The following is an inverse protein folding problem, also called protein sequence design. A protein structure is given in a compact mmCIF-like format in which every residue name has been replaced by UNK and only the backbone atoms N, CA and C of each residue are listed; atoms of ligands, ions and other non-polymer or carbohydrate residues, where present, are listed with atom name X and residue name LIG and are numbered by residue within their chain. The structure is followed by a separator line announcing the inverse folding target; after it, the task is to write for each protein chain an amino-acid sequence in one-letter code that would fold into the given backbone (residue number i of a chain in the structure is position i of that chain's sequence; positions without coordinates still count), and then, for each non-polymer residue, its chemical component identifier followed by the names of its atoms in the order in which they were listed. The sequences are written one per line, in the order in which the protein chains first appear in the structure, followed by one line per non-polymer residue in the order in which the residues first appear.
data_IF_876286292862
#
_entry.id   IF_876286292862
#
_cell.length_a   1.000
_cell.length_b   1.000
_cell.length_c   1.000
_cell.angle_alpha   90.00
_cell.angle_beta   90.00
_cell.angle_gamma   90.00
#
_symmetry.space_group_name_H-M   'P 1'
#
loop_
_entity.id
_entity.type
_entity.pdbx_description
1 polymer ?
#
# COMPACT_ATOMS: atom_id res chain seq x y z
N UNK A 1 30.30 -29.85 -7.77
CA UNK A 1 28.66 -29.69 -7.15
C UNK A 1 27.74 -29.55 -8.17
N UNK A 2 27.10 -30.75 -8.49
CA UNK A 2 26.39 -30.68 -9.99
C UNK A 2 24.85 -29.89 -9.19
N UNK A 3 24.51 -28.42 -10.47
CA UNK A 3 23.63 -27.70 -10.28
C UNK A 3 21.95 -28.82 -10.38
N UNK A 4 21.18 -28.98 -9.46
CA UNK A 4 20.47 -30.18 -9.70
C UNK A 4 19.82 -28.79 -10.54
N UNK A 5 19.34 -28.72 -11.90
CA UNK A 5 18.55 -28.14 -12.61
C UNK A 5 17.08 -27.85 -12.03
N UNK A 6 16.22 -26.95 -11.81
CA UNK A 6 15.14 -26.71 -11.42
C UNK A 6 14.47 -27.60 -11.84
N UNK A 7 13.29 -28.52 -11.45
CA UNK A 7 12.49 -29.47 -11.82
C UNK A 7 11.13 -28.15 -13.03
N UNK A 8 11.38 -29.20 -14.35
CA UNK A 8 10.72 -28.49 -15.13
C UNK A 8 9.29 -28.02 -15.37
N UNK A 9 8.74 -27.33 -15.60
CA UNK A 9 7.02 -26.74 -15.23
C UNK A 9 6.25 -28.12 -15.27
N UNK A 10 6.19 -28.95 -15.92
CA UNK A 10 5.32 -30.00 -16.15
C UNK A 10 5.37 -31.08 -15.17
N UNK A 11 7.01 -31.15 -13.99
CA UNK A 11 7.18 -31.80 -12.77
C UNK A 11 6.35 -30.74 -11.62
N UNK A 12 6.48 -29.75 -11.62
CA UNK A 12 5.53 -28.74 -10.74
C UNK A 12 3.98 -28.66 -10.68
N UNK A 13 3.84 -28.62 -12.12
CA UNK A 13 2.18 -28.57 -12.52
C UNK A 13 1.60 -30.10 -11.68
N UNK A 14 2.36 -31.33 -12.18
CA UNK A 14 2.21 -32.66 -11.58
C UNK A 14 1.98 -33.02 -9.95
N UNK A 15 3.08 -32.22 -9.25
CA UNK A 15 2.79 -31.39 -8.00
C UNK A 15 1.36 -31.28 -7.14
N UNK A 16 1.25 -30.05 -8.21
CA UNK A 16 0.62 -29.36 -7.63
C UNK A 16 -0.78 -30.50 -7.92
N UNK A 17 -1.44 -30.81 -9.05
CA UNK A 17 -2.20 -31.73 -9.41
C UNK A 17 -2.46 -32.43 -8.42
N UNK A 18 -1.71 -33.51 -7.88
CA UNK A 18 -1.59 -34.49 -6.64
C UNK A 18 -1.85 -33.63 -5.66
N UNK A 19 -1.64 -33.08 -5.02
CA UNK A 19 -1.68 -31.96 -3.91
C UNK A 19 -3.96 -31.33 -3.91
N UNK A 20 -4.16 -31.22 -4.91
CA UNK A 20 -5.29 -30.59 -5.06
C UNK A 20 -6.46 -31.88 -4.55
N UNK A 21 -6.02 -32.88 -4.74
CA UNK A 21 -6.86 -34.29 -4.51
C UNK A 21 -6.49 -34.54 -2.72
N UNK A 22 -5.35 -34.49 -2.63
CA UNK A 22 -5.00 -34.75 -0.95
C UNK A 22 -5.83 -33.53 0.21
N UNK A 23 -6.61 -34.71 1.12
CA UNK A 23 -6.77 -34.15 2.48
C UNK A 23 -5.15 -34.42 3.58
N UNK A 24 -4.67 -32.94 3.95
CA UNK A 24 -3.38 -33.23 4.56
C UNK A 24 -3.54 -33.59 5.93
N UNK A 25 -2.77 -34.58 6.68
CA UNK A 25 -3.20 -35.14 8.16
C UNK A 25 -3.12 -34.56 8.92
N UNK A 26 -2.09 -33.36 9.03
CA UNK A 26 -1.56 -32.09 10.40
C UNK A 26 -2.57 -30.85 9.70
N UNK A 27 -3.55 -30.91 10.14
CA UNK A 27 -4.92 -29.58 10.10
C UNK A 27 -4.66 -28.60 10.90
N UNK A 28 -3.92 -28.30 12.11
CA UNK A 28 -4.35 -27.67 13.24
C UNK A 28 -3.01 -26.31 12.31
N UNK A 29 -1.75 -26.88 12.57
CA UNK A 29 -0.65 -25.79 12.01
C UNK A 29 -0.93 -25.19 10.86
N UNK A 30 -1.35 -25.08 9.82
CA UNK A 30 -1.22 -25.25 8.60
C UNK A 30 -3.02 -24.33 8.31
N UNK A 31 -3.92 -24.19 9.25
CA UNK A 31 -5.02 -23.84 9.80
C UNK A 31 -4.69 -22.38 10.25
N UNK A 32 -3.51 -22.74 11.03
CA UNK A 32 -3.20 -21.08 11.74
C UNK A 32 -2.10 -20.48 10.44
N UNK A 33 -1.60 -21.41 9.78
CA UNK A 33 -0.98 -20.70 9.06
C UNK A 33 -1.63 -19.97 7.84
N UNK A 34 -2.56 -20.58 7.47
CA UNK A 34 -3.75 -19.83 6.39
C UNK A 34 -4.51 -18.77 7.27
N UNK A 35 -5.13 -19.04 8.53
CA UNK A 35 -5.96 -17.68 9.11
C UNK A 35 -5.05 -16.38 9.07
N UNK A 36 -3.68 -17.05 9.54
CA UNK A 36 -2.94 -15.80 9.66
C UNK A 36 -2.87 -15.08 8.31
N UNK A 37 -2.24 -15.46 7.05
CA UNK A 37 -2.68 -15.50 5.99
C UNK A 37 -3.48 -14.55 5.11
N UNK A 38 -4.85 -15.14 5.65
CA UNK A 38 -6.41 -14.30 5.46
C UNK A 38 -6.58 -13.14 6.44
N UNK A 39 -6.00 -13.52 7.59
CA UNK A 39 -6.22 -12.13 8.71
C UNK A 39 -5.23 -10.85 8.29
N UNK A 40 -4.15 -11.64 7.26
CA UNK A 40 -3.19 -9.97 6.96
C UNK A 40 -3.51 -9.63 5.79
N UNK A 41 -4.26 -10.34 4.36
CA UNK A 41 -4.62 -9.87 3.56
C UNK A 41 -6.17 -8.80 3.66
N UNK A 42 -6.83 -9.58 4.47
CA UNK A 42 -8.09 -8.56 5.17
C UNK A 42 -7.96 -7.19 5.80
N UNK A 43 -6.86 -7.31 6.00
CA UNK A 43 -6.25 -5.51 6.66
C UNK A 43 -5.77 -4.45 5.59
N UNK A 44 -5.57 -5.04 4.61
CA UNK A 44 -4.96 -4.22 3.65
C UNK A 44 -5.98 -4.24 2.26
N UNK A 45 -6.77 -5.17 2.21
CA UNK A 45 -7.86 -5.61 1.58
C UNK A 45 -9.29 -5.28 1.72
N UNK A 46 -9.98 -4.24 1.26
CA UNK A 46 -11.24 -3.95 2.02
C UNK A 46 -12.15 -4.82 1.04
N UNK A 47 -13.15 -5.04 1.90
CA UNK A 47 -14.66 -6.01 1.05
C UNK A 47 -14.76 -4.69 -0.46
N UNK A 48 -15.26 -5.59 -1.07
CA UNK A 48 -16.07 -5.29 -2.22
C UNK A 48 -15.27 -4.69 -3.05
N UNK A 49 -13.39 -4.85 -3.05
CA UNK A 49 -12.21 -4.51 -4.04
C UNK A 49 -12.16 -5.10 -5.04
N UNK A 50 -11.74 -5.10 -6.14
CA UNK A 50 -11.66 -5.94 -7.32
C UNK A 50 -10.35 -6.33 -6.97
N UNK A 51 -10.23 -7.54 -6.99
CA UNK A 51 -8.96 -8.78 -6.42
C UNK A 51 -8.38 -9.41 -7.38
N UNK A 52 -7.21 -9.69 -7.92
CA UNK A 52 -6.56 -11.19 -8.88
C UNK A 52 -5.93 -11.62 -7.81
N UNK A 53 -5.99 -12.69 -7.62
CA UNK A 53 -5.04 -13.75 -7.10
C UNK A 53 -4.26 -14.42 -7.79
N UNK A 54 -2.92 -14.75 -8.07
CA UNK A 54 -2.00 -15.20 -9.04
C UNK A 54 -1.28 -16.37 -8.29
N UNK A 55 -1.50 -17.86 -8.50
CA UNK A 55 -1.37 -18.71 -7.47
C UNK A 55 -2.04 -19.20 -6.45
N UNK A 56 -3.60 -19.37 -6.97
CA UNK A 56 -5.01 -19.10 -6.18
C UNK A 56 -4.88 -20.64 -5.25
N UNK A 57 -4.10 -21.66 -5.98
CA UNK A 57 -4.65 -22.58 -5.43
C UNK A 57 -5.99 -23.31 -5.46
N UNK A 58 -6.50 -23.64 -3.94
CA UNK A 58 -7.40 -23.93 -3.80
C UNK A 58 -8.83 -22.77 -3.43
N UNK A 59 -8.00 -21.76 -4.10
CA UNK A 59 -9.26 -20.36 -3.83
C UNK A 59 -9.39 -20.17 -2.43
N UNK A 60 -9.14 -20.53 -1.49
CA UNK A 60 -9.85 -19.99 0.56
C UNK A 60 -9.23 -18.66 0.22
N UNK A 61 -8.06 -18.29 0.26
CA UNK A 61 -7.75 -16.96 0.04
C UNK A 61 -8.70 -15.95 -0.41
N UNK A 62 -8.61 -15.66 -1.18
CA UNK A 62 -9.75 -14.45 -2.66
C UNK A 62 -10.89 -15.08 -1.80
N UNK A 63 -11.40 -16.13 -1.85
CA UNK A 63 -13.02 -16.53 -1.08
C UNK A 63 -12.81 -15.30 0.03
N UNK A 64 -11.96 -15.71 1.20
CA UNK A 64 -12.22 -14.78 2.26
C UNK A 64 -12.37 -13.39 2.30
N UNK A 65 -11.90 -12.45 1.42
CA UNK A 65 -12.11 -11.39 0.90
C UNK A 65 -13.20 -10.73 0.58
N UNK A 66 -13.69 -11.23 0.27
CA UNK A 66 -14.96 -10.82 -0.23
C UNK A 66 -14.66 -9.86 -1.61
N UNK A 67 -14.72 -10.06 -2.24
CA UNK A 67 -13.92 -8.91 -3.68
C UNK A 67 -15.71 -9.04 -4.01
N UNK A 68 -15.49 -7.59 -4.96
CA UNK A 68 -17.01 -7.46 -6.03
C UNK A 68 -16.50 -8.29 -7.11
N UNK A 69 -15.63 -8.12 -7.22
CA UNK A 69 -14.75 -9.14 -8.16
C UNK A 69 -13.48 -9.52 -8.38
N UNK A 70 -13.82 -11.33 -7.84
CA UNK A 70 -12.72 -11.80 -7.29
C UNK A 70 -11.96 -12.78 -8.81
N UNK A 71 -11.05 -12.72 -9.18
CA UNK A 71 -10.16 -13.59 -9.99
C UNK A 71 -9.42 -14.04 -9.98
N UNK A 72 -9.36 -15.41 -9.46
CA UNK A 72 -8.05 -16.79 -9.56
C UNK A 72 -7.45 -17.14 -10.13
N UNK A 73 -6.21 -17.48 -10.08
CA UNK A 73 -5.39 -18.04 -11.89
C UNK A 73 -4.75 -18.95 -11.04
N UNK A 74 -4.36 -19.99 -11.80
CA UNK A 74 -3.74 -20.72 -11.30
C UNK A 74 -3.18 -21.74 -12.00
N UNK A 75 -2.04 -22.33 -12.74
CA UNK A 75 -1.27 -23.34 -13.78
C UNK A 75 -2.13 -24.67 -13.71
N UNK A 76 -2.63 -25.30 -12.22
CA UNK A 76 -2.80 -26.59 -12.20
C UNK A 76 -4.64 -26.32 -12.30
N UNK A 77 -4.91 -26.88 -13.16
CA UNK A 77 -6.11 -27.50 -13.70
C UNK A 77 -6.85 -27.79 -12.35
N UNK A 78 -6.57 -28.94 -11.67
CA UNK A 78 -7.15 -29.66 -10.38
C UNK A 78 -7.18 -29.01 -9.43
N UNK A 79 -6.27 -27.75 -8.98
CA UNK A 79 -6.54 -26.70 -8.29
C UNK A 79 -7.57 -25.61 -8.50
N UNK A 80 -7.94 -25.48 -10.30
CA UNK A 80 -9.05 -24.53 -10.10
C UNK A 80 -10.11 -24.84 -10.68
N UNK A 81 -10.51 -26.12 -10.73
CA UNK A 81 -11.96 -27.19 -10.92
C UNK A 81 -12.18 -27.63 -8.85
N UNK A 82 -10.77 -27.52 -8.21
CA UNK A 82 -11.17 -27.60 -6.82
C UNK A 82 -11.60 -25.94 -6.39
N UNK A 83 -10.86 -25.15 -6.68
CA UNK A 83 -11.53 -23.67 -5.99
C UNK A 83 -13.26 -23.23 -6.72
N UNK A 84 -13.11 -23.57 -7.74
CA UNK A 84 -14.28 -23.45 -8.72
C UNK A 84 -15.87 -24.05 -8.43
N UNK A 85 -15.58 -25.53 -7.66
CA UNK A 85 -16.27 -26.39 -6.96
C UNK A 85 -16.75 -25.78 -5.48
N UNK A 86 -15.73 -25.48 -4.99
CA UNK A 86 -16.05 -24.38 -3.33
C UNK A 86 -16.44 -23.22 -3.60
N UNK A 87 -16.17 -22.35 -4.42
CA UNK A 87 -16.46 -21.03 -4.43
C UNK A 87 -16.99 -20.45 -6.01
N UNK A 88 -18.17 -20.74 -6.23
CA UNK A 88 -18.62 -20.86 -7.48
C UNK A 88 -19.21 -19.54 -7.76
N UNK A 89 -19.14 -18.48 -7.25
CA UNK A 89 -19.56 -17.04 -7.35
C UNK A 89 -18.22 -16.08 -7.52
N UNK A 90 -17.01 -16.94 -7.74
CA UNK A 90 -15.79 -16.22 -7.92
C UNK A 90 -15.31 -16.85 -9.28
N UNK A 91 -14.23 -15.90 -10.47
CA UNK A 91 -13.66 -16.54 -11.40
C UNK A 91 -12.56 -16.91 -11.13
N UNK A 92 -12.48 -18.38 -11.84
CA UNK A 92 -11.36 -18.90 -11.88
C UNK A 92 -10.84 -19.01 -13.11
N UNK A 93 -9.29 -19.11 -13.60
CA UNK A 93 -8.93 -19.68 -15.07
C UNK A 93 -7.62 -20.73 -14.54
N UNK A 94 -7.46 -21.30 -15.58
CA UNK A 94 -6.45 -22.34 -15.68
C UNK A 94 -5.57 -21.15 -16.19
N UNK A 95 -4.18 -20.53 -15.76
CA UNK A 95 -3.86 -19.60 -16.41
C UNK A 95 -2.28 -19.54 -16.08
N UNK A 96 -0.94 -19.82 -16.57
CA UNK A 96 0.47 -19.12 -16.12
C UNK A 96 0.27 -17.51 -16.39
N UNK A 97 0.73 -17.04 -14.98
CA UNK A 97 1.65 -15.49 -15.07
C UNK A 97 2.30 -15.32 -16.05
N UNK A 98 3.18 -15.63 -16.97
CA UNK A 98 4.22 -15.93 -18.18
C UNK A 98 3.07 -15.50 -19.20
N UNK A 99 2.31 -15.81 -19.12
CA UNK A 99 1.13 -15.56 -20.14
C UNK A 99 -0.03 -14.92 -19.55
N UNK A 100 -0.03 -14.02 -18.73
CA UNK A 100 -1.53 -13.15 -18.50
C UNK A 100 -1.94 -12.94 -19.21
N UNK A 101 -3.13 -12.91 -19.60
CA UNK A 101 -3.95 -12.49 -20.67
C UNK A 101 -5.66 -12.39 -19.77
N UNK A 102 -5.92 -11.27 -19.37
CA UNK A 102 -7.13 -10.92 -18.38
C UNK A 102 -7.25 -9.66 -18.97
N UNK A 103 -8.68 -9.11 -19.01
CA UNK A 103 -9.62 -7.88 -19.05
C UNK A 103 -9.61 -7.19 -17.95
N UNK A 104 -9.50 -6.11 -18.02
CA UNK A 104 -9.38 -4.94 -16.92
C UNK A 104 -8.28 -4.78 -15.85
N UNK A 105 -7.93 -3.38 -15.13
CA UNK A 105 -7.37 -4.11 -14.26
C UNK A 105 -7.83 -4.19 -12.74
N UNK A 106 -6.87 -4.64 -11.82
CA UNK A 106 -7.37 -4.73 -9.93
C UNK A 106 -7.13 -3.94 -9.45
N UNK A 107 -8.04 -3.39 -8.55
CA UNK A 107 -7.32 -2.51 -7.27
C UNK A 107 -5.86 -3.65 -6.69
N UNK A 108 -6.42 -4.74 -6.47
CA UNK A 108 -5.51 -5.45 -5.68
C UNK A 108 -4.75 -6.69 -6.32
N UNK A 109 -3.39 -6.87 -6.47
CA UNK A 109 -3.17 -8.01 -7.13
C UNK A 109 -2.28 -9.09 -5.77
N UNK A 110 -2.57 -10.23 -5.95
CA UNK A 110 -1.71 -11.33 -4.84
C UNK A 110 -0.88 -11.95 -5.24
N UNK A 111 0.12 -12.29 -4.72
CA UNK A 111 1.19 -13.64 -4.84
C UNK A 111 1.28 -14.31 -3.35
N UNK A 112 0.30 -14.76 -3.05
CA UNK A 112 0.56 -15.78 -1.97
C UNK A 112 1.53 -17.15 -1.56
N UNK A 113 2.78 -17.30 -1.32
CA UNK A 113 3.77 -18.00 -1.45
C UNK A 113 3.98 -18.71 -2.51
N UNK A 114 3.86 -17.55 -3.88
CA UNK A 114 4.17 -17.93 -5.37
C UNK A 114 5.19 -17.82 -5.76
N UNK A 115 5.97 -16.86 -5.24
CA UNK A 115 7.25 -16.01 -6.17
C UNK A 115 8.22 -17.19 -5.75
N UNK A 116 8.31 -18.22 -4.85
CA UNK A 116 9.52 -19.11 -4.50
C UNK A 116 9.19 -20.02 -5.83
N UNK A 117 8.20 -20.46 -6.20
CA UNK A 117 7.84 -21.37 -7.03
C UNK A 117 7.57 -20.67 -8.38
N UNK A 118 8.02 -19.60 -9.01
CA UNK A 118 8.32 -18.95 -10.47
C UNK A 118 9.16 -19.14 -11.15
N UNK A 119 9.33 -19.87 -12.64
CA UNK A 119 10.40 -20.17 -13.13
C UNK A 119 11.14 -18.64 -13.38
N UNK A 120 10.73 -17.76 -13.97
CA UNK A 120 10.88 -16.23 -14.07
C UNK A 120 9.87 -15.49 -13.43
N UNK A 121 11.00 -14.80 -11.85
CA UNK A 121 9.97 -13.61 -11.43
C UNK A 121 10.30 -12.41 -11.81
N UNK A 122 10.48 -11.95 -12.32
CA UNK A 122 11.15 -10.59 -13.56
C UNK A 122 9.71 -10.95 -14.08
N UNK A 123 9.69 -11.84 -15.11
CA UNK A 123 8.82 -12.05 -16.27
C UNK A 123 7.59 -11.68 -15.95
N UNK A 124 7.37 -12.07 -14.59
CA UNK A 124 6.16 -12.56 -14.05
C UNK A 124 5.60 -11.22 -14.22
N UNK A 125 6.53 -10.31 -12.91
CA UNK A 125 6.05 -8.98 -12.91
C UNK A 125 5.82 -8.07 -14.00
N UNK A 126 6.54 -7.97 -14.68
CA UNK A 126 6.76 -7.68 -16.30
C UNK A 126 4.91 -7.66 -16.70
N UNK A 127 4.42 -8.81 -16.87
CA UNK A 127 3.44 -9.56 -17.23
C UNK A 127 2.25 -8.96 -15.61
N UNK A 128 2.53 -9.21 -14.68
CA UNK A 128 1.50 -8.40 -13.52
C UNK A 128 0.79 -6.96 -14.01
N UNK A 129 2.04 -6.63 -14.75
CA UNK A 129 1.94 -4.48 -15.00
C UNK A 129 0.28 -4.54 -16.22
N UNK A 130 0.32 -5.77 -16.78
CA UNK A 130 -0.85 -5.44 -17.84
C UNK A 130 -2.10 -5.18 -17.15
N UNK A 131 -2.36 -5.85 -16.02
CA UNK A 131 -3.04 -6.02 -15.03
C UNK A 131 -3.57 -5.03 -13.77
N UNK A 132 -2.21 -3.81 -14.15
CA UNK A 132 -2.69 -2.92 -13.40
C UNK A 132 -3.06 -1.71 -13.51
N UNK A 133 -3.36 -0.69 -12.51
CA UNK A 133 -3.60 0.63 -12.52
C UNK A 133 -2.73 1.37 -11.78
N UNK A 134 -2.09 3.04 -11.81
CA UNK A 134 -1.21 3.38 -10.96
C UNK A 134 -1.65 3.65 -9.24
N UNK A 135 -2.97 3.26 -9.25
CA UNK A 135 -3.65 2.76 -7.71
C UNK A 135 -3.64 1.25 -7.27
N UNK A 136 -3.33 0.34 -8.32
CA UNK A 136 -3.61 -0.97 -7.64
C UNK A 136 -1.65 -1.51 -6.74
N UNK A 137 -2.53 -2.42 -5.93
CA UNK A 137 -1.24 -2.48 -4.39
C UNK A 137 -1.17 -4.13 -5.47
N UNK A 138 0.23 -4.77 -5.29
CA UNK A 138 0.47 -5.26 -5.02
C UNK A 138 0.85 -6.24 -3.69
N UNK A 139 0.39 -7.16 -3.37
CA UNK A 139 0.67 -7.92 -1.79
C UNK A 139 1.28 -8.99 -1.91
N UNK A 140 2.56 -9.49 -1.82
CA UNK A 140 3.48 -10.41 -2.47
C UNK A 140 3.99 -11.01 -0.23
N UNK A 141 3.60 -12.33 -0.14
CA UNK A 141 3.87 -12.89 1.13
C UNK A 141 4.56 -14.51 0.67
N UNK A 142 5.13 -14.66 1.42
CA UNK A 142 6.58 -15.98 1.20
C UNK A 142 6.92 -16.36 2.09
N UNK A 143 7.00 -17.54 2.52
CA UNK A 143 8.03 -18.13 4.00
C UNK A 143 9.16 -17.30 3.99
N UNK A 144 9.87 -17.03 5.27
CA UNK A 144 10.98 -16.88 5.67
C UNK A 144 12.03 -18.02 5.42
N UNK A 145 13.43 -17.73 4.31
CA UNK A 145 14.07 -19.13 4.51
C UNK A 145 14.89 -19.33 5.53
N UNK A 146 14.61 -18.77 6.73
CA UNK A 146 15.47 -19.06 7.73
C UNK A 146 15.09 -20.49 8.47
N UNK A 147 13.46 -20.70 8.34
CA UNK A 147 12.73 -21.78 8.84
C UNK A 147 12.81 -22.98 7.88
N UNK A 148 13.97 -23.11 6.66
CA UNK A 148 14.13 -23.81 5.86
C UNK A 148 14.94 -24.91 6.31
N UNK A 149 15.81 -25.23 7.28
CA UNK A 149 16.20 -25.86 7.93
C UNK A 149 15.14 -26.98 8.78
N UNK A 150 14.18 -26.46 9.87
CA UNK A 150 13.42 -26.98 10.34
C UNK A 150 12.23 -27.81 9.38
N UNK A 151 11.71 -26.84 8.67
CA UNK A 151 10.75 -27.05 7.90
C UNK A 151 11.31 -28.83 6.85
N UNK A 152 12.84 -28.82 6.28
CA UNK A 152 13.41 -30.11 5.51
C UNK A 152 13.05 -31.15 6.93
N UNK A 153 13.83 -30.86 7.92
CA UNK A 153 13.59 -31.95 9.09
C UNK A 153 11.89 -32.24 9.43
N UNK A 154 11.11 -31.10 9.43
CA UNK A 154 9.56 -31.64 9.22
C UNK A 154 9.35 -32.60 8.14
N UNK A 155 9.75 -32.76 6.99
CA UNK A 155 9.89 -33.02 5.24
C UNK A 155 10.35 -35.03 6.06
N UNK A 156 11.26 -34.97 6.24
CA UNK A 156 11.97 -36.15 6.33
C UNK A 156 10.94 -37.05 7.88
N UNK A 157 10.60 -35.97 8.73
CA UNK A 157 9.79 -36.75 9.64
C UNK A 157 8.22 -37.45 9.40
N UNK A 158 8.27 -37.03 7.94
CA UNK A 158 6.74 -36.78 7.43
C UNK A 158 5.65 -36.14 8.07
N UNK A 159 6.00 -35.04 8.70
CA UNK A 159 4.91 -34.09 9.23
C UNK A 159 4.45 -33.01 8.06
N UNK A 160 5.36 -32.80 7.15
CA UNK A 160 5.14 -32.04 5.66
C UNK A 160 5.35 -32.99 4.61
N UNK A 161 4.43 -32.83 3.48
CA UNK A 161 4.89 -32.75 2.40
C UNK A 161 5.81 -32.68 1.77
N UNK A 162 7.20 -33.15 1.35
CA UNK A 162 7.88 -32.53 0.56
C UNK A 162 7.42 -31.88 -0.59
N UNK A 163 8.36 -30.72 -0.57
CA UNK A 163 8.33 -29.72 -1.58
C UNK A 163 8.94 -29.52 -2.25
N UNK A 164 8.82 -29.07 -4.14
CA UNK A 164 9.89 -29.05 -4.84
C UNK A 164 10.75 -27.78 -4.30
N UNK A 165 11.76 -27.51 -5.20
CA UNK A 165 12.78 -26.72 -4.94
C UNK A 165 12.78 -25.48 -5.46
N UNK A 166 12.23 -24.45 -4.63
CA UNK A 166 12.07 -22.88 -4.67
C UNK A 166 12.97 -21.94 -5.03
N UNK A 167 12.96 -20.74 -5.58
CA UNK A 167 13.74 -19.74 -5.30
C UNK A 167 13.61 -19.61 -4.17
N UNK A 168 15.72 -19.08 -3.89
CA UNK A 168 16.27 -18.67 -3.15
C UNK A 168 16.45 -17.32 -3.03
N UNK A 169 14.63 -16.60 -2.53
CA UNK A 169 15.21 -14.89 -2.85
C UNK A 169 14.91 -14.55 -1.29
N UNK A 170 15.75 -12.93 -1.19
CA UNK A 170 16.17 -12.53 0.51
C UNK A 170 15.13 -11.31 -0.27
N UNK A 171 14.58 -10.52 1.12
CA UNK A 171 14.15 -9.01 1.10
C UNK A 171 14.59 -8.05 -0.28
N UNK A 172 16.07 -7.93 -0.21
CA UNK A 172 16.67 -7.14 -0.84
C UNK A 172 16.64 -7.30 -2.71
N UNK A 173 16.79 -8.78 -2.61
CA UNK A 173 16.65 -9.68 -4.06
C UNK A 173 15.27 -9.09 -4.84
N UNK A 174 14.03 -9.28 -3.85
CA UNK A 174 13.04 -8.94 -4.13
C UNK A 174 12.59 -7.74 -4.68
N UNK A 175 13.32 -6.97 -3.72
CA UNK A 175 12.85 -5.47 -3.56
C UNK A 175 13.59 -4.67 -5.20
N UNK A 176 15.05 -5.77 -5.32
CA UNK A 176 15.57 -5.35 -6.79
C UNK A 176 14.40 -5.28 -7.71
N UNK A 177 14.01 -6.51 -7.74
CA UNK A 177 13.62 -7.01 -8.86
C UNK A 177 11.76 -6.45 -9.09
N UNK A 178 11.29 -5.54 -7.88
CA UNK A 178 10.36 -4.62 -8.32
C UNK A 178 10.52 -3.43 -8.70
N UNK A 179 11.77 -2.75 -8.08
CA UNK A 179 12.00 -1.89 -8.95
C UNK A 179 12.66 -2.08 -10.49
N UNK A 180 13.05 -2.84 -10.64
CA UNK A 180 13.86 -3.25 -11.94
C UNK A 180 12.39 -3.39 -13.34
N UNK A 181 11.45 -3.96 -12.72
CA UNK A 181 10.30 -4.31 -13.40
C UNK A 181 9.58 -2.94 -12.93
N UNK A 182 9.67 -1.69 -12.94
CA UNK A 182 8.88 -0.60 -12.60
C UNK A 182 7.80 -0.89 -11.47
N UNK A 183 7.87 -0.95 -10.37
CA UNK A 183 7.05 -1.54 -8.82
C UNK A 183 8.08 -0.61 -7.78
N UNK A 184 7.03 0.17 -7.21
CA UNK A 184 7.52 0.80 -6.17
C UNK A 184 7.17 -0.09 -4.66
N UNK A 185 7.96 -0.47 -4.22
CA UNK A 185 7.81 -1.00 -2.80
C UNK A 185 7.70 -0.17 -1.79
N UNK A 186 6.37 -0.06 -1.38
CA UNK A 186 5.99 0.88 -0.18
C UNK A 186 6.03 0.23 1.06
N UNK A 187 6.22 -0.66 1.23
CA UNK A 187 6.23 -1.57 2.52
C UNK A 187 6.96 -3.29 2.69
N UNK A 188 7.93 -3.36 3.05
CA UNK A 188 8.22 -4.88 3.37
C UNK A 188 8.09 -5.11 4.62
N UNK A 189 8.74 -6.26 5.23
CA UNK A 189 8.92 -7.05 6.35
C UNK A 189 8.10 -8.79 6.69
N UNK A 190 8.56 -8.90 7.86
CA UNK A 190 8.52 -9.63 8.89
C UNK A 190 7.45 -9.98 9.39
N UNK A 191 6.74 -11.24 9.91
CA UNK A 191 5.39 -11.47 10.30
C UNK A 191 5.49 -12.62 11.18
N UNK A 192 4.76 -13.19 11.58
CA UNK A 192 4.39 -14.36 12.57
C UNK A 192 5.86 -15.07 12.87
N UNK A 193 6.38 -14.73 14.11
CA UNK A 193 7.69 -14.98 14.74
C UNK A 193 7.43 -16.03 15.39
N UNK A 194 6.33 -16.20 15.38
CA UNK A 194 5.40 -17.92 16.64
C UNK A 194 4.60 -18.73 15.49
N UNK A 195 5.39 -19.46 14.68
CA UNK A 195 4.45 -20.15 13.47
C UNK A 195 3.61 -21.36 13.97
N UNK A 196 3.24 -21.11 15.95
CA UNK A 196 2.18 -22.00 16.36
C UNK A 196 1.41 -21.24 17.27
N UNK A 197 0.04 -21.87 17.05
CA UNK A 197 -0.51 -20.83 18.50
C UNK A 197 -0.36 -21.70 19.37
N UNK A 198 0.26 -21.11 20.91
CA UNK A 198 0.26 -20.94 21.80
C UNK A 198 -1.01 -20.58 22.86
N UNK A 199 -2.16 -20.32 23.02
CA UNK A 199 -3.06 -19.91 23.77
C UNK A 199 -2.16 -19.09 24.90
N UNK A 200 -2.39 -17.37 24.76
CA UNK A 200 -1.89 -16.59 25.52
C UNK A 200 -0.51 -16.11 25.32
N UNK A 201 0.42 -17.09 25.55
CA UNK A 201 1.93 -16.89 25.06
C UNK A 201 1.91 -15.93 23.11
N UNK A 202 1.67 -16.97 22.54
CA UNK A 202 1.26 -16.17 21.45
C UNK A 202 0.93 -14.95 21.13
N UNK A 203 -0.22 -14.71 21.99
CA UNK A 203 -0.89 -12.96 21.79
C UNK A 203 0.47 -12.25 22.70
N UNK A 204 1.21 -12.39 23.65
CA UNK A 204 2.29 -11.77 24.37
C UNK A 204 3.59 -11.68 23.74
N UNK A 205 3.80 -12.55 22.43
CA UNK A 205 5.27 -12.86 22.42
C UNK A 205 5.00 -11.97 20.95
N UNK A 206 3.81 -12.67 19.96
CA UNK A 206 3.56 -11.61 18.79
C UNK A 206 3.84 -10.10 18.89
N UNK A 207 2.95 -9.23 20.53
CA UNK A 207 3.37 -8.47 20.42
C UNK A 207 4.30 -7.73 20.47
N UNK A 208 5.86 -8.18 21.70
CA UNK A 208 6.82 -8.00 22.32
C UNK A 208 8.06 -8.40 21.43
N UNK A 209 8.35 -9.50 20.69
CA UNK A 209 8.99 -10.16 19.51
C UNK A 209 8.62 -9.21 18.52
N UNK A 210 7.73 -8.59 17.86
CA UNK A 210 7.59 -7.85 16.46
C UNK A 210 8.18 -6.02 17.23
N UNK A 211 8.61 -5.47 17.92
CA UNK A 211 9.29 -4.42 18.26
C UNK A 211 10.56 -5.07 18.63
N UNK A 212 11.05 -6.39 18.55
CA UNK A 212 12.60 -6.17 19.23
C UNK A 212 13.35 -6.34 17.54
N UNK A 213 14.13 -5.58 17.27
CA UNK A 213 15.21 -4.99 15.91
C UNK A 213 15.18 -6.71 15.34
N UNK A 214 16.24 -7.72 16.10
CA UNK A 214 16.45 -8.80 16.22
C UNK A 214 15.61 -10.20 15.63
N UNK A 215 14.43 -10.06 16.39
CA UNK A 215 13.87 -11.29 16.92
C UNK A 215 12.72 -10.79 16.20
N UNK A 216 12.24 -9.93 15.12
CA UNK A 216 11.44 -9.60 14.45
C UNK A 216 11.56 -10.16 12.92
N UNK A 217 13.05 -10.27 12.51
CA UNK A 217 13.35 -10.81 11.57
C UNK A 217 13.12 -12.44 11.22
N UNK A 218 12.83 -13.53 12.51
CA UNK A 218 12.05 -14.23 12.86
C UNK A 218 11.32 -14.93 12.38
N UNK A 219 10.26 -13.91 11.59
CA UNK A 219 8.26 -13.70 11.17
C UNK A 219 8.95 -15.12 10.27
N UNK A 220 7.98 -15.98 10.63
CA UNK A 220 7.60 -17.67 9.70
C UNK A 220 7.12 -16.72 8.06
N UNK A 221 6.61 -15.67 7.88
CA UNK A 221 6.54 -15.04 6.86
C UNK A 221 6.83 -13.62 6.33
N UNK A 222 7.74 -13.77 5.20
CA UNK A 222 7.76 -12.10 4.37
C UNK A 222 6.79 -11.65 3.85
N UNK A 223 6.90 -10.49 3.78
CA UNK A 223 5.69 -9.58 3.16
C UNK A 223 6.46 -8.39 2.29
N UNK A 224 5.57 -7.79 0.99
CA UNK A 224 6.04 -7.18 0.72
C UNK A 224 4.48 -6.15 -0.23
N UNK A 225 4.57 -4.88 0.46
CA UNK A 225 3.17 -4.27 -0.85
C UNK A 225 3.93 -3.21 -1.65
N UNK A 226 3.70 -3.78 -2.66
CA UNK A 226 4.31 -2.74 -4.36
C UNK A 226 3.64 -2.10 -4.82
N UNK A 227 3.41 -0.91 -5.46
CA UNK A 227 2.78 -0.50 -6.71
C UNK A 227 3.43 -0.23 -7.98
N UNK A 228 2.43 -0.03 -8.66
CA UNK A 228 3.54 0.18 -10.12
C UNK A 228 3.52 1.82 -10.03
N UNK A 229 4.90 1.92 -10.75
CA UNK A 229 5.71 3.05 -10.39
C UNK A 229 4.85 3.65 -11.25
N UNK A 230 4.51 4.72 -10.72
CA UNK A 230 3.56 6.18 -11.45
C UNK A 230 4.94 6.64 -12.74
N UNK A 231 3.81 6.36 -13.90
CA UNK A 231 5.22 6.72 -14.75
C UNK A 231 5.30 8.42 -15.60
N UNK A 232 4.84 9.06 -13.95
CA UNK A 232 5.11 10.81 -14.16
C UNK A 232 4.32 11.22 -14.96
N UNK A 233 3.33 11.01 -15.44
CA UNK A 233 2.03 11.20 -16.06
C UNK A 233 1.38 12.36 -15.57
N UNK A 234 1.24 12.66 -14.30
CA UNK A 234 0.46 13.87 -13.48
C UNK A 234 1.76 15.16 -13.82
N UNK A 235 2.95 14.87 -13.81
CA UNK A 235 3.78 15.95 -13.89
C UNK A 235 3.57 16.78 -15.31
N UNK A 236 3.11 15.84 -16.17
CA UNK A 236 2.90 16.41 -17.31
C UNK A 236 1.60 17.27 -17.68
N UNK A 237 0.56 16.76 -16.65
CA UNK A 237 -0.70 17.31 -16.51
C UNK A 237 -0.61 18.68 -15.92
N UNK A 238 0.24 19.19 -15.20
CA UNK A 238 0.46 20.55 -14.33
C UNK A 238 -0.80 20.66 -13.69
N UNK A 239 -1.37 19.83 -12.62
CA UNK A 239 -2.52 19.71 -11.89
C UNK A 239 -2.30 21.21 -10.64
N UNK A 240 -3.40 21.68 -11.05
CA UNK A 240 -3.97 22.82 -10.15
C UNK A 240 -4.24 22.45 -8.59
N UNK A 241 -3.76 23.39 -8.03
CA UNK A 241 -3.37 23.43 -6.33
C UNK A 241 -4.44 24.31 -5.18
N UNK A 242 -5.59 24.00 -4.14
CA UNK A 242 -5.88 24.43 -3.15
C UNK A 242 -5.01 24.39 -1.78
N UNK A 243 -4.77 25.69 -2.33
CA UNK A 243 -3.98 26.26 -0.90
C UNK A 243 -4.87 26.22 0.83
N UNK A 244 -5.15 25.53 1.40
CA UNK A 244 -5.81 25.66 2.82
C UNK A 244 -5.59 26.55 4.11
N UNK A 245 -5.85 27.39 4.27
CA UNK A 245 -5.55 28.27 4.95
C UNK A 245 -6.42 28.55 6.48
N UNK A 246 -6.35 27.15 7.47
CA UNK A 246 -7.48 27.52 8.14
C UNK A 246 -7.06 28.44 9.65
N UNK A 247 -7.57 29.98 9.89
CA UNK A 247 -7.38 30.51 10.64
C UNK A 247 -8.07 30.70 11.76
N UNK A 248 -7.81 31.03 12.88
CA UNK A 248 -8.22 31.95 14.27
C UNK A 248 -6.96 32.85 15.17
N UNK A 249 -7.41 34.01 15.03
CA UNK A 249 -7.15 34.75 15.44
C UNK A 249 -5.26 35.45 14.93
N UNK A 250 -5.25 35.35 13.98
CA UNK A 250 -3.89 34.71 13.04
C UNK A 250 -3.70 36.77 12.51
N UNK A 251 -4.35 37.86 12.22
CA UNK A 251 -4.59 39.01 11.78
C UNK A 251 -3.35 39.33 11.20
N UNK A 252 -1.98 39.36 12.29
CA UNK A 252 -0.55 39.76 11.75
C UNK A 252 -0.52 38.71 10.58
N UNK A 253 -0.42 37.48 10.42
CA UNK A 253 0.01 36.83 9.86
C UNK A 253 -0.36 36.60 7.77
N UNK A 254 -1.79 36.82 7.99
CA UNK A 254 -2.69 37.28 6.64
C UNK A 254 -2.00 37.80 5.38
N UNK A 255 -1.13 38.64 5.49
CA UNK A 255 -0.52 39.87 4.58
C UNK A 255 0.45 38.71 4.41
N UNK A 256 1.36 38.26 4.77
CA UNK A 256 2.64 37.51 4.61
C UNK A 256 2.05 35.75 4.19
N UNK A 257 1.03 35.18 4.64
CA UNK A 257 0.58 33.82 4.05
C UNK A 257 0.24 34.54 2.59
N UNK A 258 0.08 35.71 1.74
CA UNK A 258 -0.96 35.43 0.61
C UNK A 258 0.73 35.98 0.18
N UNK A 259 1.13 36.58 0.97
CA UNK A 259 2.31 37.26 -0.41
C UNK A 259 3.36 35.81 -0.40
N UNK A 260 3.79 35.28 0.52
CA UNK A 260 4.99 34.42 0.71
C UNK A 260 4.33 32.47 0.37
N UNK A 261 3.40 32.94 -0.09
CA UNK A 261 2.62 31.29 -0.80
C UNK A 261 2.76 31.78 -2.48
N UNK A 262 3.58 30.49 -2.58
CA UNK A 262 4.00 30.64 -4.26
C UNK A 262 2.94 29.97 -5.35
N UNK A 263 3.06 30.45 -6.55
CA UNK A 263 1.80 29.80 -7.35
C UNK A 263 2.33 28.62 -7.92
N UNK A 264 1.90 27.64 -7.90
CA UNK A 264 2.61 26.06 -8.03
C UNK A 264 1.28 25.28 -9.16
N UNK A 265 1.11 24.80 -10.08
CA UNK A 265 0.69 23.92 -10.84
C UNK A 265 -0.05 24.99 -11.86
N UNK A 266 -1.41 24.51 -12.86
CA UNK A 266 -1.99 25.21 -13.73
C UNK A 266 -2.65 26.50 -13.36
N UNK A 267 -3.02 26.23 -11.91
CA UNK A 267 -3.70 26.82 -11.29
C UNK A 267 -3.92 27.05 -9.62
N UNK A 268 -3.28 28.10 -8.98
CA UNK A 268 -3.31 28.54 -7.33
C UNK A 268 -4.72 28.79 -6.65
N UNK A 269 -5.61 28.36 -6.16
CA UNK A 269 -6.82 28.59 -5.00
C UNK A 269 -6.12 28.82 -3.77
N UNK A 270 -5.97 29.90 -3.18
CA UNK A 270 -6.16 29.91 -1.73
C UNK A 270 -7.38 30.52 -0.94
N UNK A 271 -7.66 29.20 -0.36
CA UNK A 271 -8.89 29.25 0.66
C UNK A 271 -8.52 29.63 2.05
N UNK A 272 -9.25 30.94 2.56
CA UNK A 272 -9.03 30.98 4.07
C UNK A 272 -10.30 30.79 4.68
N UNK A 273 -10.25 29.58 5.81
CA UNK A 273 -11.74 28.89 6.61
C UNK A 273 -11.33 29.35 8.14
N UNK A 274 -12.06 30.94 8.59
CA UNK A 274 -11.82 31.23 9.93
C UNK A 274 -12.73 30.86 10.90
N UNK A 275 -12.25 30.11 12.03
CA UNK A 275 -12.90 29.41 13.30
C UNK A 275 -12.96 31.20 14.01
N UNK A 276 -14.00 31.76 13.78
CA UNK A 276 -14.81 32.25 14.54
C UNK A 276 -13.46 33.42 15.10
N UNK A 277 -12.36 33.78 14.26
CA UNK A 277 -11.59 35.17 15.28
C UNK A 277 -12.49 36.21 15.33
N UNK A 278 -11.72 37.17 16.67
CA UNK A 278 -11.90 38.10 17.08
C UNK A 278 -10.82 39.15 17.04
N UNK A 279 -9.81 39.21 16.59
CA UNK A 279 -9.00 40.22 16.43
C UNK A 279 -8.58 40.79 15.47
N UNK A 280 -9.76 40.59 14.51
CA UNK A 280 -9.82 41.07 13.23
C UNK A 280 -9.26 40.58 11.99
N UNK A 281 -9.24 39.31 11.98
CA UNK A 281 -8.52 38.32 10.94
C UNK A 281 -9.39 37.75 9.59
N UNK A 282 -10.78 38.34 10.18
CA UNK A 282 -12.01 38.21 8.21
C UNK A 282 -11.67 39.69 7.80
N UNK A 283 -11.30 40.88 8.59
CA UNK A 283 -11.25 41.84 8.28
C UNK A 283 -9.94 42.42 7.22
N UNK A 284 -8.83 41.72 8.14
CA UNK A 284 -7.66 41.35 6.99
C UNK A 284 -7.59 40.73 5.92
N UNK A 285 -8.12 39.54 5.79
CA UNK A 285 -8.38 38.72 4.60
C UNK A 285 -9.37 39.43 3.80
N UNK A 286 -10.16 40.12 3.99
CA UNK A 286 -10.86 41.00 2.98
C UNK A 286 -9.88 42.07 2.44
N UNK A 287 -9.36 42.58 3.45
CA UNK A 287 -7.93 43.73 3.00
C UNK A 287 -6.85 43.25 2.21
N UNK A 288 -6.70 42.58 2.37
CA UNK A 288 -5.43 41.27 1.65
C UNK A 288 -5.89 41.04 0.29
N UNK A 289 -6.82 40.77 0.23
CA UNK A 289 -8.01 40.22 -1.02
C UNK A 289 -7.52 40.87 -2.04
N UNK A 290 -8.82 42.35 -0.99
CA UNK A 290 -8.75 43.59 -2.66
C UNK A 290 -7.64 44.07 -2.39
N UNK A 291 -6.63 44.72 -1.98
CA UNK A 291 -5.42 45.05 -1.97
C UNK A 291 -4.31 44.89 -2.61
N UNK A 292 -4.01 43.46 -2.14
CA UNK A 292 -2.66 42.48 -2.68
C UNK A 292 -2.87 41.44 -3.31
N UNK A 293 -3.99 40.37 -3.40
CA UNK A 293 -4.46 39.13 -3.61
C UNK A 293 -4.84 39.38 -5.17
N UNK A 294 -5.10 41.01 -5.76
CA UNK A 294 -5.91 41.26 -7.07
C UNK A 294 -6.15 40.14 -8.01
N UNK A 295 -4.62 39.66 -8.54
CA UNK A 295 -4.47 38.56 -9.05
C UNK A 295 -4.06 37.39 -8.82
N UNK A 296 -4.76 36.88 -8.08
CA UNK A 296 -4.94 35.55 -7.05
C UNK A 296 -6.51 35.28 -7.06
N UNK A 297 -6.80 33.99 -7.19
CA UNK A 297 -7.52 33.25 -6.61
C UNK A 297 -7.52 32.98 -4.78
N UNK A 298 -8.52 34.21 -4.60
CA UNK A 298 -8.51 34.19 -2.87
C UNK A 298 -9.96 34.08 -2.69
N UNK A 299 -10.40 32.81 -1.76
CA UNK A 299 -11.33 32.81 -1.22
C UNK A 299 -11.48 32.53 0.51
N UNK A 300 -12.53 33.49 0.70
CA UNK A 300 -12.92 33.17 2.36
C UNK A 300 -14.11 32.60 2.76
N UNK A 301 -13.88 31.53 3.74
CA UNK A 301 -15.46 30.90 4.35
C UNK A 301 -15.40 30.80 5.41
N UNK A 302 -16.34 31.66 6.47
CA UNK A 302 -16.69 31.33 8.01
C UNK A 302 -16.92 30.18 8.40
N UNK A 303 -16.33 29.99 9.07
CA UNK A 303 -16.71 28.69 10.04
C UNK A 303 -17.93 28.26 10.29
N UNK A 304 -18.26 29.35 10.76
CA UNK A 304 -19.68 29.31 11.47
C UNK A 304 -19.76 28.53 12.82
N UNK A 305 -20.89 27.48 13.04
CA UNK A 305 -21.31 26.81 14.33
C UNK A 305 -20.18 25.63 14.23
N UNK A 306 -19.50 25.53 13.39
CA UNK A 306 -18.13 24.49 13.25
C UNK A 306 -17.40 24.68 14.68
N UNK A 307 -16.42 23.69 14.97
CA UNK A 307 -15.70 23.80 15.78
C UNK A 307 -13.58 23.01 15.82
N UNK A 308 -12.93 23.73 15.75
CA UNK A 308 -11.17 23.39 16.04
C UNK A 308 -11.12 23.50 14.33
N UNK A 309 -9.84 23.19 14.05
CA UNK A 309 -8.63 23.15 13.36
C UNK A 309 -9.89 21.59 11.91
N UNK A 310 -9.94 20.62 12.62
CA UNK A 310 -10.31 19.62 11.56
C UNK A 310 -11.52 19.65 10.77
N UNK A 311 -12.31 20.29 11.59
CA UNK A 311 -13.58 20.85 10.62
C UNK A 311 -13.50 21.97 9.55
N UNK A 312 -12.84 23.12 10.50
CA UNK A 312 -12.29 24.12 9.28
C UNK A 312 -11.60 23.86 7.98
N UNK A 313 -10.71 22.56 8.71
CA UNK A 313 -10.30 22.02 7.16
C UNK A 313 -10.98 20.89 6.30
N UNK A 314 -11.78 20.35 6.85
CA UNK A 314 -12.96 19.93 6.03
C UNK A 314 -13.74 20.17 5.35
N UNK A 315 -14.26 21.68 6.15
CA UNK A 315 -15.21 22.70 5.48
C UNK A 315 -14.60 23.41 3.97
N UNK A 316 -13.06 23.40 3.93
CA UNK A 316 -12.40 23.88 2.98
C UNK A 316 -12.03 23.27 1.82
N UNK A 317 -11.74 21.69 2.62
CA UNK A 317 -11.63 20.82 0.98
C UNK A 317 -13.04 20.50 0.49
N UNK A 318 -13.66 20.49 1.05
CA UNK A 318 -15.27 20.60 0.69
C UNK A 318 -15.51 21.72 -0.45
N UNK A 319 -15.14 22.87 -0.42
CA UNK A 319 -15.30 24.15 -1.18
C UNK A 319 -13.98 24.01 -2.15
N UNK A 320 -13.18 23.45 -2.13
CA UNK A 320 -12.09 23.41 -2.85
C UNK A 320 -12.19 23.13 -4.48
N UNK A 321 -11.89 23.52 -5.78
CA UNK A 321 -11.80 23.61 -6.93
C UNK A 321 -11.01 22.71 -7.67
N UNK A 322 -9.47 22.62 -6.79
CA UNK A 322 -8.40 21.99 -7.83
C UNK A 322 -8.07 20.15 -7.27
N UNK A 323 -6.93 20.52 -8.25
CA UNK A 323 -6.56 18.40 -8.16
C UNK A 323 -6.16 18.08 -7.13
N UNK A 324 -5.20 18.78 -6.24
CA UNK A 324 -4.27 18.78 -5.03
C UNK A 324 -5.01 19.50 -3.84
N UNK A 325 -5.02 18.75 -2.76
CA UNK A 325 -5.12 19.94 -1.74
C UNK A 325 -4.04 19.83 -0.82
N UNK A 326 -3.99 21.42 -0.27
CA UNK A 326 -2.54 21.42 0.31
C UNK A 326 -3.43 22.10 1.50
N UNK A 327 -3.03 21.62 2.89
CA UNK A 327 -2.83 22.69 4.31
C UNK A 327 -1.63 23.70 4.70
N UNK A 328 -1.64 24.54 4.47
CA UNK A 328 -0.98 25.63 5.52
C UNK A 328 -1.64 26.45 6.37
N UNK A 329 -0.39 26.04 7.81
CA UNK A 329 -0.80 26.73 8.89
C UNK A 329 -0.90 28.27 8.84
N UNK A 330 -1.70 28.87 9.34
CA UNK A 330 -2.05 30.33 9.40
C UNK A 330 -0.58 31.09 10.39
N UNK A 331 -0.19 30.55 11.20
CA UNK A 331 0.61 30.71 12.32
C UNK A 331 2.36 31.13 11.48
N UNK A 332 2.48 30.41 10.16
CA UNK A 332 3.19 30.75 9.15
C UNK A 332 4.56 29.94 10.16
N UNK A 333 4.61 29.01 11.30
CA UNK A 333 5.78 28.72 11.27
C UNK A 333 6.37 27.38 10.74
N UNK A 334 5.57 27.22 9.42
CA UNK A 334 6.03 26.59 8.55
C UNK A 334 5.84 27.07 6.95
N UNK A 335 7.25 27.49 6.65
CA UNK A 335 7.42 28.10 5.68
C UNK A 335 6.52 28.12 4.10
N UNK A 336 5.64 29.13 3.72
CA UNK A 336 4.98 28.77 2.50
C UNK A 336 5.77 28.10 1.27
N UNK A 337 6.96 28.92 1.41
CA UNK A 337 8.17 28.73 0.17
C UNK A 337 8.22 27.20 0.13
N UNK A 338 8.05 26.29 1.23
CA UNK A 338 8.50 24.90 1.01
C UNK A 338 7.03 23.99 0.31
N UNK A 339 6.05 24.68 0.12
CA UNK A 339 4.86 24.13 -0.39
C UNK A 339 5.30 23.02 -1.69
N UNK A 340 5.87 23.86 -2.67
CA UNK A 340 6.46 23.41 -3.83
C UNK A 340 7.02 21.84 -3.45
N UNK A 341 8.00 21.93 -2.84
CA UNK A 341 8.34 20.50 -2.19
C UNK A 341 7.61 19.28 -2.55
N UNK A 342 6.26 19.69 -1.70
CA UNK A 342 5.13 18.57 -1.73
C UNK A 342 4.58 18.29 -2.85
N UNK A 343 4.09 19.72 -3.28
CA UNK A 343 3.58 19.75 -4.89
C UNK A 343 5.19 18.58 -5.71
N UNK A 344 5.80 18.92 -5.72
CA UNK A 344 6.73 18.13 -6.25
C UNK A 344 6.65 16.30 -6.31
N UNK A 345 6.75 16.70 -5.08
CA UNK A 345 6.52 14.84 -4.50
C UNK A 345 5.31 14.70 -4.99
N UNK A 346 3.84 15.00 -4.88
CA UNK A 346 3.39 14.26 -5.41
C UNK A 346 2.80 14.25 -7.42
N UNK A 347 3.36 14.97 -8.05
CA UNK A 347 3.24 15.27 -9.00
C UNK A 347 4.49 14.09 -10.01
N UNK A 348 5.39 14.28 -9.27
CA UNK A 348 6.75 13.23 -9.82
C UNK A 348 6.56 11.70 -9.01
N UNK A 349 4.78 11.61 -8.32
CA UNK A 349 4.60 10.23 -7.80
C UNK A 349 5.42 9.49 -6.74
N UNK A 350 5.91 10.89 -6.54
CA UNK A 350 6.82 9.69 -5.03
C UNK A 350 5.98 9.42 -3.97
N UNK A 351 4.70 10.03 -3.88
CA UNK A 351 3.68 9.62 -3.09
C UNK A 351 2.02 10.06 -3.51
N UNK A 352 1.48 9.15 -2.85
CA UNK A 352 -0.07 9.71 -3.11
C UNK A 352 -0.62 10.69 -1.77
N UNK A 353 0.02 10.34 -0.90
CA UNK A 353 -0.17 11.73 0.19
C UNK A 353 1.03 11.81 0.77
N UNK A 354 1.52 13.32 1.19
CA UNK A 354 3.01 13.74 1.73
C UNK A 354 2.75 14.06 2.55
N UNK A 355 3.62 14.31 4.09
CA UNK A 355 3.24 14.78 5.03
C UNK A 355 4.82 15.29 5.56
N UNK A 356 4.43 17.00 6.06
CA UNK A 356 5.51 17.30 6.12
C UNK A 356 6.36 17.01 7.37
N UNK A 357 7.14 17.06 7.95
CA UNK A 357 7.72 17.25 9.64
C UNK A 357 8.79 17.99 9.83
N UNK A 358 8.44 19.16 10.73
CA UNK A 358 9.84 20.04 11.40
C UNK A 358 10.33 19.31 12.47
N UNK A 359 10.70 17.79 12.59
CA UNK A 359 11.27 17.29 13.39
C UNK A 359 12.97 17.38 12.79
N UNK A 360 13.12 17.14 11.44
CA UNK A 360 14.21 16.90 10.77
C UNK A 360 15.60 17.60 11.03
N UNK A 361 14.79 18.99 11.28
CA UNK A 361 16.36 20.21 11.34
C UNK A 361 15.86 20.89 12.47
N UNK A 362 16.69 21.46 13.62
CA UNK A 362 16.76 22.05 14.97
C UNK A 362 15.42 23.34 14.44
N UNK A 363 14.46 22.86 15.62
CA UNK A 363 13.69 24.56 15.61
C UNK A 363 13.84 25.17 16.27
N UNK A 364 13.46 26.58 15.92
CA UNK A 364 13.72 27.75 16.29
C UNK A 364 13.14 28.06 17.62
N UNK A 365 14.05 28.79 18.38
CA UNK A 365 13.81 28.59 19.74
C UNK A 365 12.02 29.33 20.26
N UNK A 366 11.95 30.00 19.13
CA UNK A 366 9.99 30.31 18.89
C UNK A 366 8.98 29.99 18.41
N UNK A 367 9.36 28.56 17.72
CA UNK A 367 8.59 27.65 17.59
C UNK A 367 7.19 26.86 18.30
N UNK A 368 6.06 27.19 17.81
CA UNK A 368 4.83 26.17 19.44
C UNK A 368 4.92 27.34 20.32
N UNK A 369 4.28 28.26 20.17
CA UNK A 369 3.88 29.18 21.23
C UNK A 369 2.47 29.27 21.33
#
# INVERSE_FOLDING_TARGET
MSREINPSGDARRSFFDRLATKDIRFGWFRNFYRKELERYHQRWIPENATVLEIGCGKGDLLASLKPSRGVGIDFSNAMIEVARSRYPDLEWKEMNVEGLELEGAFDYVILSNLVGDLPDVQHAFEQIHKVCRPDTRILITFYNQIWEPLLKLGERLGFKTPHPMQNNLSLADLENLLLLTDFDPIKSGFRCPIPMYIPLVTRFLNGILSITPVLRHLGLVTYFIARPQPNGELANENPSVTVLIPTRNEKGNIEDAIRRTPDMGSHTEIIFVDGNSTDGTPEEIERVRTTIGKDRDIRFIPQGDGKGKGDAVRKGFAASKCDILMILDADLTVPPEDLPKFYQALVTGKGEFVNGTRLVYPMEKQAMR
#
